data_IF_769534275447
#
_entry.id   IF_769534275447
#
_cell.length_a   1.000
_cell.length_b   1.000
_cell.length_c   1.000
_cell.angle_alpha   90.00
_cell.angle_beta   90.00
_cell.angle_gamma   90.00
#
_symmetry.space_group_name_H-M   'P 1'
#
loop_
_entity.id
_entity.type
_entity.pdbx_description
1 polymer ?
#
# COMPACT_ATOMS: atom_id res chain seq x y z
N UNK A 1 -3.95 -14.96 -39.34
CA UNK A 1 -5.31 -14.33 -39.26
C UNK A 1 -6.08 -14.22 -37.65
N UNK A 2 -5.90 -13.45 -37.19
CA UNK A 2 -6.44 -13.21 -36.33
C UNK A 2 -6.46 -11.08 -35.70
N UNK A 3 -7.19 -10.96 -37.08
CA UNK A 3 -7.67 -9.68 -36.86
C UNK A 3 -9.08 -9.83 -35.67
N UNK A 4 -9.26 -8.35 -35.24
CA UNK A 4 -10.29 -7.27 -34.64
C UNK A 4 -10.84 -8.26 -33.38
N UNK A 5 -10.38 -8.54 -32.30
CA UNK A 5 -10.46 -7.86 -31.15
C UNK A 5 -10.70 -6.36 -31.26
N UNK A 6 -11.70 -5.72 -31.55
CA UNK A 6 -11.36 -4.31 -31.78
C UNK A 6 -11.93 -3.60 -30.08
N UNK A 7 -11.51 -2.25 -30.28
CA UNK A 7 -11.66 -1.45 -29.03
C UNK A 7 -13.21 -1.03 -28.27
N UNK A 8 -14.09 -1.72 -29.01
CA UNK A 8 -15.50 -2.37 -28.10
C UNK A 8 -15.67 -2.56 -26.67
N UNK A 9 -14.39 -3.57 -26.71
CA UNK A 9 -14.35 -4.57 -25.23
C UNK A 9 -13.50 -3.46 -23.84
N UNK A 10 -12.92 -2.69 -24.18
CA UNK A 10 -12.03 -2.16 -23.01
C UNK A 10 -12.61 -0.96 -22.48
N UNK A 11 -13.72 -0.19 -22.32
CA UNK A 11 -14.18 0.49 -21.71
C UNK A 11 -15.02 -0.17 -21.01
N UNK A 12 -15.54 -1.59 -21.71
CA UNK A 12 -16.77 -2.52 -20.66
C UNK A 12 -15.23 -3.12 -19.87
N UNK A 13 -14.11 -3.37 -19.39
CA UNK A 13 -14.00 -4.03 -18.74
C UNK A 13 -13.73 -3.38 -17.28
N UNK A 14 -13.69 -1.86 -17.43
CA UNK A 14 -13.54 -1.11 -15.93
C UNK A 14 -15.23 -0.84 -15.34
N UNK A 15 -16.00 -1.01 -16.49
CA UNK A 15 -17.67 -1.05 -16.31
C UNK A 15 -18.47 -2.66 -16.08
N UNK A 16 -17.25 -3.59 -15.91
CA UNK A 16 -17.48 -4.92 -15.78
C UNK A 16 -17.19 -5.01 -14.09
N UNK A 17 -16.31 -4.45 -13.63
CA UNK A 17 -16.12 -4.47 -12.09
C UNK A 17 -17.18 -3.04 -11.47
N UNK A 18 -17.78 -4.67 -10.30
CA UNK A 18 -18.94 -3.83 -9.80
C UNK A 18 -18.30 -2.72 -8.83
N UNK A 19 -19.04 -1.53 -9.18
CA UNK A 19 -18.63 0.00 -8.08
C UNK A 19 -19.01 -1.12 -6.99
N UNK A 20 -19.36 -0.21 -5.53
CA UNK A 20 -19.61 -0.18 -4.30
C UNK A 20 -20.83 -0.68 -4.45
N UNK A 21 -20.75 -1.75 -3.38
CA UNK A 21 -22.53 -2.23 -3.50
C UNK A 21 -23.26 -1.04 -2.15
N UNK A 22 -24.64 -1.03 -2.93
CA UNK A 22 -25.56 0.10 -1.90
C UNK A 22 -25.26 -0.67 -0.25
N UNK A 23 -24.70 0.23 0.44
CA UNK A 23 -24.44 -0.07 2.12
C UNK A 23 -22.82 0.25 2.15
N UNK A 24 -22.09 0.16 1.72
CA UNK A 24 -20.40 1.18 1.84
C UNK A 24 -20.87 2.52 1.30
N UNK A 25 -20.72 3.24 2.43
CA UNK A 25 -21.02 4.73 1.69
C UNK A 25 -19.84 5.08 0.77
N UNK A 26 -20.60 5.52 -0.58
CA UNK A 26 -19.58 6.46 -1.63
C UNK A 26 -18.69 7.10 -0.51
N UNK A 27 -17.72 6.63 -0.94
CA UNK A 27 -16.50 7.20 0.49
C UNK A 27 -16.39 9.06 -0.18
N UNK A 28 -16.85 9.99 0.29
CA UNK A 28 -16.67 11.11 0.47
C UNK A 28 -15.39 11.16 0.85
N UNK A 29 -14.63 11.87 -0.25
CA UNK A 29 -13.46 12.59 -0.09
C UNK A 29 -13.67 13.88 1.07
N UNK A 30 -12.66 14.64 2.02
CA UNK A 30 -13.08 15.59 2.72
C UNK A 30 -13.18 16.84 1.80
N UNK A 31 -14.10 18.24 1.85
CA UNK A 31 -14.02 18.72 0.75
C UNK A 31 -12.74 19.20 0.48
N UNK A 32 -11.56 19.39 1.28
CA UNK A 32 -10.17 20.32 1.48
C UNK A 32 -9.58 19.05 0.15
N UNK A 33 -9.69 17.94 0.48
CA UNK A 33 -9.52 16.88 -0.52
C UNK A 33 -9.71 17.23 -2.31
N UNK A 34 -11.95 17.23 -1.91
CA UNK A 34 -12.09 16.85 -3.00
C UNK A 34 -12.35 18.07 -3.80
N UNK A 35 -12.12 19.26 -3.18
CA UNK A 35 -12.07 20.45 -4.23
C UNK A 35 -10.49 20.48 -4.61
N UNK A 36 -9.89 20.22 -4.25
CA UNK A 36 -8.18 20.61 -4.40
C UNK A 36 -7.63 19.54 -5.37
N UNK A 37 -7.44 19.72 -6.56
CA UNK A 37 -6.95 18.67 -7.44
C UNK A 37 -5.41 18.23 -7.02
N UNK A 38 -4.90 18.85 -5.47
CA UNK A 38 -3.35 17.73 -5.35
C UNK A 38 -3.21 18.13 -4.01
N UNK A 39 -2.30 18.32 -3.64
CA UNK A 39 -1.72 18.38 -1.86
C UNK A 39 -2.03 20.36 -2.37
N UNK A 40 -1.45 20.93 -1.32
CA UNK A 40 -1.18 22.10 -0.80
C UNK A 40 -0.42 22.73 -1.37
N UNK A 41 0.58 21.81 -1.61
CA UNK A 41 2.13 22.40 -2.53
C UNK A 41 2.68 20.78 -3.12
N UNK A 42 3.78 20.93 -3.80
CA UNK A 42 4.64 19.61 -3.98
C UNK A 42 5.51 19.53 -2.65
N UNK A 43 5.92 18.34 -2.83
CA UNK A 43 6.58 17.61 -1.43
C UNK A 43 7.99 18.28 -1.78
N UNK A 44 8.19 19.51 -1.34
CA UNK A 44 9.77 19.92 -1.22
C UNK A 44 10.37 19.18 -0.16
N UNK A 45 11.69 18.98 -0.67
CA UNK A 45 13.10 18.39 -0.25
C UNK A 45 13.58 19.14 0.91
N UNK A 46 13.18 18.16 1.97
CA UNK A 46 13.88 19.83 3.22
C UNK A 46 15.85 19.19 3.48
N UNK A 47 16.13 20.66 4.08
CA UNK A 47 17.62 20.01 4.49
C UNK A 47 17.98 18.69 5.25
N UNK A 48 16.94 17.86 5.37
CA UNK A 48 17.58 16.86 5.84
C UNK A 48 17.11 15.45 5.06
N UNK A 49 17.24 15.92 3.57
CA UNK A 49 16.51 14.75 2.43
C UNK A 49 15.14 13.96 2.72
N UNK A 50 14.48 14.98 3.15
CA UNK A 50 12.70 14.55 3.97
C UNK A 50 11.60 15.13 2.59
N UNK A 51 11.15 14.12 2.11
CA UNK A 51 9.88 15.42 1.37
C UNK A 51 8.67 15.90 2.34
N UNK A 52 8.02 17.09 2.88
CA UNK A 52 6.94 17.25 3.78
C UNK A 52 5.88 16.86 2.97
N UNK A 53 5.04 15.99 3.36
CA UNK A 53 3.53 15.63 2.99
C UNK A 53 2.45 16.08 3.48
N UNK A 54 1.61 16.54 2.90
CA UNK A 54 0.55 16.89 4.00
C UNK A 54 -0.97 16.28 3.27
N UNK A 55 -1.36 15.13 4.38
CA UNK A 55 -2.41 14.33 4.65
C UNK A 55 -3.72 14.90 4.73
N UNK A 56 -3.53 16.13 5.45
CA UNK A 56 -4.99 16.90 5.92
C UNK A 56 -4.47 17.98 6.24
N UNK A 57 -5.39 19.12 6.50
CA UNK A 57 -4.81 20.39 7.40
C UNK A 57 -3.99 20.88 8.73
N UNK A 58 -4.45 19.28 9.70
CA UNK A 58 -3.80 19.46 10.58
C UNK A 58 -3.24 17.89 10.72
N UNK A 59 -2.46 17.32 9.74
CA UNK A 59 -1.58 15.91 10.11
C UNK A 59 -0.85 16.02 8.60
N UNK A 60 0.72 16.30 8.99
CA UNK A 60 1.29 15.77 7.92
C UNK A 60 2.75 15.06 8.10
N UNK A 61 3.36 14.62 7.16
CA UNK A 61 4.51 13.47 7.40
C UNK A 61 6.01 13.48 6.43
N UNK A 62 6.50 13.89 7.29
CA UNK A 62 7.95 14.02 6.66
C UNK A 62 8.39 12.48 5.78
N UNK A 63 8.65 12.39 4.66
CA UNK A 63 8.78 10.94 4.14
C UNK A 63 10.53 10.99 3.06
N UNK A 64 10.91 10.38 4.01
CA UNK A 64 12.46 9.57 3.03
C UNK A 64 12.11 9.02 1.83
N UNK A 65 12.72 9.48 0.70
CA UNK A 65 13.03 8.52 -0.36
C UNK A 65 14.14 7.60 -0.43
N UNK A 66 14.46 6.53 -1.56
CA UNK A 66 15.89 6.27 -2.07
C UNK A 66 16.09 7.19 -3.32
N UNK A 67 17.47 7.10 -3.70
CA UNK A 67 17.81 7.62 -4.71
C UNK A 67 17.74 6.86 -5.78
N UNK A 68 17.71 7.99 -7.10
CA UNK A 68 17.42 7.43 -8.22
C UNK A 68 18.30 5.71 -8.54
N UNK A 69 18.32 4.60 -8.86
CA UNK A 69 19.14 3.15 -8.88
C UNK A 69 19.59 4.02 -10.29
N UNK A 70 19.70 4.58 -10.83
CA UNK A 70 20.75 5.18 -12.21
C UNK A 70 20.52 3.93 -13.30
N UNK A 71 19.69 2.73 -13.11
CA UNK A 71 19.07 1.65 -14.16
C UNK A 71 18.16 2.48 -14.72
N UNK A 72 18.16 3.57 -15.04
CA UNK A 72 17.06 4.41 -15.34
C UNK A 72 15.46 3.95 -14.74
N UNK A 73 15.47 4.08 -13.19
CA UNK A 73 14.75 4.57 -12.34
C UNK A 73 13.96 3.12 -12.19
N UNK A 74 14.59 1.77 -12.03
CA UNK A 74 13.41 0.66 -12.87
C UNK A 74 12.68 0.50 -11.27
N UNK A 75 12.69 0.66 -10.30
CA UNK A 75 11.85 0.83 -8.87
C UNK A 75 10.93 1.91 -8.67
N UNK A 76 11.23 3.00 -9.25
CA UNK A 76 10.26 4.51 -9.49
C UNK A 76 10.51 4.86 -8.04
N UNK A 77 11.38 4.73 -6.59
CA UNK A 77 10.88 4.90 -5.22
C UNK A 77 11.68 6.07 -4.97
N UNK A 78 11.97 7.34 -5.99
CA UNK A 78 12.39 8.44 -5.76
C UNK A 78 11.51 9.48 -5.72
N UNK A 79 10.12 9.10 -5.72
CA UNK A 79 9.18 10.25 -5.79
C UNK A 79 7.75 9.36 -4.67
N UNK A 80 7.17 10.37 -4.84
CA UNK A 80 5.67 10.45 -3.89
C UNK A 80 4.91 10.41 -4.74
N UNK A 81 4.37 9.05 -5.18
CA UNK A 81 3.17 8.95 -6.36
C UNK A 81 1.71 8.89 -6.05
N UNK A 82 1.17 9.50 -6.89
CA UNK A 82 0.12 10.21 -6.57
C UNK A 82 -1.43 9.12 -6.05
N UNK A 83 -0.96 8.52 -6.04
CA UNK A 83 -2.04 6.58 -5.57
C UNK A 83 -1.53 6.43 -4.62
N UNK A 84 -0.56 6.78 -3.99
CA UNK A 84 0.06 6.70 -2.84
C UNK A 84 -0.45 7.24 -1.80
N UNK A 85 -0.66 9.12 -2.06
CA UNK A 85 -0.93 9.87 -1.09
C UNK A 85 -2.55 9.69 -1.45
N UNK A 86 -2.89 9.30 -2.72
CA UNK A 86 -4.45 9.28 -2.47
C UNK A 86 -4.95 8.09 -1.39
N UNK A 87 -4.01 7.16 -1.76
CA UNK A 87 -4.54 5.67 -0.71
C UNK A 87 -4.04 6.15 0.86
N UNK A 88 -2.93 7.30 1.71
CA UNK A 88 -3.29 7.59 2.23
C UNK A 88 -3.92 8.63 2.96
N UNK A 89 -4.38 9.44 2.29
CA UNK A 89 -5.64 10.07 2.43
C UNK A 89 -7.01 9.50 2.82
N UNK A 90 -7.13 8.43 1.99
CA UNK A 90 -8.29 7.55 2.05
C UNK A 90 -8.47 7.01 3.72
N UNK A 91 -7.34 6.36 3.51
CA UNK A 91 -6.91 6.36 5.26
C UNK A 91 -7.05 6.82 6.07
N UNK A 92 -6.60 8.15 6.14
CA UNK A 92 -6.93 8.94 7.05
C UNK A 92 -8.44 9.50 7.40
N UNK A 93 -9.26 8.95 5.96
CA UNK A 93 -10.45 9.85 6.05
C UNK A 93 -11.30 8.51 6.53
N UNK A 94 -10.49 7.42 6.40
CA UNK A 94 -11.42 5.61 7.20
C UNK A 94 -10.68 5.07 8.22
N UNK A 95 -10.47 5.71 9.50
CA UNK A 95 -9.45 5.02 10.44
C UNK A 95 -10.16 3.45 10.45
N UNK A 96 -11.32 3.18 10.45
CA UNK A 96 -11.59 1.71 10.66
C UNK A 96 -11.37 0.86 9.44
N UNK A 97 -10.37 0.98 8.50
CA UNK A 97 -9.72 0.12 7.83
C UNK A 97 -8.92 -0.37 8.67
N UNK A 98 -7.83 0.34 9.69
CA UNK A 98 -6.71 0.24 9.76
C UNK A 98 -6.81 -0.42 11.21
N UNK A 99 -7.79 0.70 12.31
CA UNK A 99 -7.80 0.54 13.67
C UNK A 99 -8.26 -1.20 14.07
N UNK A 100 -7.16 -1.54 15.18
CA UNK A 100 -6.59 -2.75 15.14
C UNK A 100 -6.50 -3.70 14.64
N UNK A 101 -6.05 -3.48 13.41
CA UNK A 101 -6.32 -4.56 12.23
C UNK A 101 -4.67 -4.62 11.83
N UNK A 102 -4.39 -5.80 11.38
CA UNK A 102 -3.02 -6.28 11.51
C UNK A 102 -3.01 -6.28 9.60
N UNK A 103 -1.71 -4.90 9.81
CA UNK A 103 -1.88 -4.63 8.34
C UNK A 103 -0.13 -4.65 7.34
N UNK A 104 -0.25 -4.82 6.30
CA UNK A 104 1.04 -5.23 5.36
C UNK A 104 1.22 -3.77 4.16
N UNK A 105 2.25 -3.42 3.62
CA UNK A 105 2.61 -2.73 2.59
C UNK A 105 3.19 -3.36 1.98
N UNK A 106 2.78 -3.69 0.42
CA UNK A 106 3.87 -4.24 -0.81
C UNK A 106 4.46 -2.67 -1.62
N UNK A 107 5.59 -2.50 -1.55
CA UNK A 107 5.98 -1.58 -2.61
C UNK A 107 5.73 -0.42 -2.04
N UNK A 108 6.56 -0.34 -0.40
CA UNK A 108 6.15 1.11 0.02
C UNK A 108 6.62 2.10 -0.50
N UNK A 109 7.77 1.81 -0.75
CA UNK A 109 8.73 2.86 -1.14
C UNK A 109 9.09 4.40 0.02
N UNK A 110 8.71 5.07 0.35
CA UNK A 110 8.65 6.37 1.39
C UNK A 110 7.76 5.96 2.46
N UNK A 111 7.05 4.88 2.47
CA UNK A 111 5.66 4.11 3.42
C UNK A 111 5.05 4.89 3.86
N UNK A 112 4.51 5.93 3.00
CA UNK A 112 3.47 7.24 3.32
C UNK A 112 2.01 6.18 3.86
N UNK A 113 1.72 5.42 2.99
CA UNK A 113 0.11 4.84 3.74
C UNK A 113 0.64 4.14 5.02
N UNK A 114 1.10 2.84 5.28
CA UNK A 114 1.82 2.61 6.49
C UNK A 114 1.75 3.70 7.45
N UNK A 115 2.79 4.93 7.36
CA UNK A 115 2.46 6.06 8.55
C UNK A 115 1.19 6.42 8.80
N UNK A 116 0.17 6.67 7.83
CA UNK A 116 -0.60 7.03 8.03
C UNK A 116 -1.63 5.78 8.75
N UNK A 117 -1.54 4.71 8.50
CA UNK A 117 -2.24 3.38 8.95
C UNK A 117 -1.80 2.86 10.60
N UNK A 118 0.01 3.56 10.73
CA UNK A 118 0.32 3.48 11.86
C UNK A 118 -0.24 4.56 13.09
N UNK A 119 -1.00 5.68 12.72
CA UNK A 119 -1.42 6.65 13.23
C UNK A 119 -2.64 6.28 13.65
N UNK A 120 -3.34 5.50 12.97
CA UNK A 120 -4.63 5.49 13.01
C UNK A 120 -5.34 3.87 14.16
N UNK A 121 -4.48 3.53 14.71
CA UNK A 121 -3.77 2.62 15.48
C UNK A 121 -3.88 1.48 14.65
N UNK A 122 -3.51 1.19 13.42
CA UNK A 122 -2.92 -0.13 12.96
C UNK A 122 -2.52 -0.97 14.63
N UNK A 123 -3.03 -2.38 14.65
CA UNK A 123 -2.35 -3.00 15.69
C UNK A 123 -1.15 -3.55 15.28
N UNK A 124 -0.58 -3.93 13.98
CA UNK A 124 0.64 -4.48 13.33
C UNK A 124 0.62 -3.76 12.20
N UNK A 125 2.19 -3.70 11.56
CA UNK A 125 2.47 -2.97 10.27
C UNK A 125 3.67 -3.78 9.68
N UNK A 126 3.51 -4.50 8.58
CA UNK A 126 4.98 -4.66 7.79
C UNK A 126 5.10 -3.79 6.94
N UNK A 127 5.92 -3.53 6.60
CA UNK A 127 6.47 -2.55 5.70
C UNK A 127 7.64 -3.30 4.56
N UNK A 128 6.88 -3.64 3.88
CA UNK A 128 8.35 -4.42 2.57
C UNK A 128 8.15 -3.45 1.02
N UNK A 129 9.16 -3.73 0.66
CA UNK A 129 9.67 -3.05 -0.74
C UNK A 129 10.91 -4.38 -1.30
N UNK A 130 11.18 -4.02 -2.58
CA UNK A 130 11.88 -4.96 -3.15
C UNK A 130 13.86 -5.14 -2.29
N UNK A 131 13.89 -5.90 -2.02
CA UNK A 131 15.33 -5.76 -0.99
C UNK A 131 16.68 -5.59 -1.80
N UNK A 132 16.24 -4.33 -1.32
CA UNK A 132 17.75 -2.94 -1.78
C UNK A 132 17.68 -2.11 -0.46
N UNK A 133 19.28 -2.35 -0.21
CA UNK A 133 19.40 -1.76 1.05
C UNK A 133 19.17 0.14 1.21
N UNK A 134 18.75 0.55 0.62
CA UNK A 134 18.75 2.39 0.22
C UNK A 134 17.40 2.20 0.30
N UNK A 135 16.39 1.48 -0.14
CA UNK A 135 14.69 1.59 0.06
C UNK A 135 14.65 1.30 1.55
N UNK A 136 15.17 0.13 2.14
CA UNK A 136 14.72 -0.63 3.32
C UNK A 136 15.39 0.84 4.20
N UNK A 137 16.50 1.17 3.90
CA UNK A 137 17.19 2.85 5.09
C UNK A 137 15.99 3.87 4.52
N UNK A 138 15.09 4.17 3.40
CA UNK A 138 14.32 5.14 3.13
C UNK A 138 13.02 4.70 4.43
N UNK A 139 12.44 3.98 4.18
CA UNK A 139 11.56 3.45 4.91
C UNK A 139 11.94 3.43 6.76
N UNK A 140 12.84 3.42 7.08
CA UNK A 140 13.56 3.38 8.48
C UNK A 140 13.90 4.65 8.72
N UNK A 141 14.27 5.36 7.81
CA UNK A 141 14.72 7.04 7.97
C UNK A 141 13.23 8.07 7.90
N UNK A 142 11.78 7.59 7.58
CA UNK A 142 10.68 8.06 7.61
C UNK A 142 9.90 7.87 9.08
N UNK A 143 10.13 6.21 9.14
CA UNK A 143 9.94 5.63 10.69
C UNK A 143 10.70 6.35 11.79
N UNK A 144 11.82 6.57 11.58
CA UNK A 144 13.08 7.45 12.84
C UNK A 144 12.90 8.80 12.78
N UNK A 145 11.75 10.04 11.80
CA UNK A 145 12.28 10.88 11.44
C UNK A 145 11.30 11.07 13.03
N UNK A 146 11.93 12.07 14.32
CA UNK A 146 11.42 12.30 15.37
C UNK A 146 10.26 13.84 14.66
N UNK A 147 10.23 14.15 13.68
CA UNK A 147 9.21 15.16 13.33
C UNK A 147 7.43 14.33 13.20
N UNK A 148 7.76 12.96 12.40
CA UNK A 148 6.58 11.82 12.65
C UNK A 148 6.48 11.60 14.36
N UNK A 149 7.13 11.28 14.66
CA UNK A 149 6.68 10.57 16.13
C UNK A 149 5.64 11.55 16.91
N UNK A 150 6.06 12.63 16.81
CA UNK A 150 4.78 13.46 17.33
C UNK A 150 3.06 13.12 17.04
N UNK A 151 3.32 12.23 15.83
CA UNK A 151 2.26 11.97 15.29
C UNK A 151 1.35 10.52 15.47
N UNK A 152 2.51 9.53 15.41
CA UNK A 152 2.36 8.60 16.24
C UNK A 152 2.32 7.82 17.41
N UNK A 153 2.33 8.82 18.25
CA UNK A 153 2.64 8.78 19.50
C UNK A 153 3.81 7.94 20.19
N UNK A 154 4.60 8.92 20.77
CA UNK A 154 6.14 8.38 21.26
C UNK A 154 5.57 6.92 22.35
N UNK A 155 6.89 6.29 21.73
CA UNK A 155 6.76 4.74 22.55
C UNK A 155 5.43 3.77 22.10
N UNK A 156 4.53 4.32 21.39
CA UNK A 156 3.29 3.71 21.16
C UNK A 156 3.19 2.48 20.14
N UNK A 157 4.51 2.45 19.35
CA UNK A 157 4.54 1.61 17.66
C UNK A 157 5.48 0.75 18.09
N UNK A 158 6.45 1.16 19.14
CA UNK A 158 7.41 -0.26 19.35
C UNK A 158 6.40 -1.52 19.83
N UNK A 159 7.29 -2.44 19.16
CA UNK A 159 6.79 -3.72 18.65
C UNK A 159 5.25 -3.80 17.89
N UNK A 160 5.11 -2.82 17.22
CA UNK A 160 3.74 -3.24 16.25
C UNK A 160 4.35 -2.74 14.81
N UNK A 161 5.77 -2.46 14.81
CA UNK A 161 6.16 -2.29 13.16
C UNK A 161 7.37 -3.28 12.61
N UNK A 162 6.98 -3.91 11.33
CA UNK A 162 8.48 -4.55 10.83
C UNK A 162 8.75 -4.13 9.34
N UNK A 163 9.91 -4.31 8.87
CA UNK A 163 10.10 -3.52 7.75
C UNK A 163 11.15 -5.03 6.98
N UNK A 164 10.87 -5.26 5.88
CA UNK A 164 11.24 -6.44 5.51
C UNK A 164 11.32 -6.72 3.65
N UNK A 165 12.89 -6.80 3.26
CA UNK A 165 12.73 -6.45 1.76
C UNK A 165 12.29 -8.28 0.66
N UNK A 166 11.10 -8.24 0.21
CA UNK A 166 10.26 -8.49 -0.40
C UNK A 166 10.39 -8.95 -1.41
N UNK A 167 10.33 -9.94 -2.25
CA UNK A 167 10.15 -9.97 -3.70
C UNK A 167 8.77 -10.77 -4.30
N UNK A 168 7.92 -10.00 -4.46
CA UNK A 168 6.57 -10.24 -4.57
C UNK A 168 6.69 -11.65 -5.66
N UNK A 169 5.93 -12.70 -4.89
CA UNK A 169 5.50 -14.21 -5.79
C UNK A 169 6.14 -14.66 -4.96
N UNK A 170 7.42 -14.35 -4.32
CA UNK A 170 8.93 -14.96 -3.33
C UNK A 170 7.85 -15.74 -1.87
N UNK A 171 8.44 -16.92 -1.35
CA UNK A 171 7.93 -17.45 0.04
C UNK A 171 7.84 -16.42 1.23
N UNK A 172 6.10 -16.04 1.64
CA UNK A 172 6.03 -15.50 2.34
C UNK A 172 5.58 -15.62 4.55
N UNK A 173 6.60 -16.43 4.14
CA UNK A 173 6.59 -17.41 5.63
C UNK A 173 7.23 -16.38 6.43
N UNK A 174 8.31 -15.44 6.52
CA UNK A 174 9.02 -14.31 7.27
C UNK A 174 8.39 -13.20 7.62
N UNK A 175 7.41 -13.08 6.74
CA UNK A 175 6.23 -11.37 6.53
C UNK A 175 4.87 -12.25 7.58
N UNK A 176 4.87 -13.53 7.99
CA UNK A 176 3.40 -14.18 8.27
C UNK A 176 4.01 -13.66 9.86
N UNK A 177 5.01 -13.40 10.57
CA UNK A 177 5.03 -14.06 12.01
C UNK A 177 4.83 -12.68 12.98
N UNK A 178 5.07 -12.95 14.21
CA UNK A 178 6.03 -12.58 15.32
C UNK A 178 7.06 -12.41 15.44
N UNK A 179 7.35 -13.79 15.10
CA UNK A 179 8.70 -14.60 15.17
C UNK A 179 10.14 -13.87 14.18
N UNK A 180 9.72 -13.23 13.05
CA UNK A 180 10.43 -12.25 12.57
C UNK A 180 11.08 -11.07 13.55
N UNK A 181 10.56 -11.02 14.60
CA UNK A 181 10.79 -10.02 15.64
C UNK A 181 12.10 -10.46 16.25
N UNK A 182 12.09 -11.93 16.57
CA UNK A 182 12.96 -12.97 17.35
C UNK A 182 14.03 -13.07 16.70
N UNK A 183 14.07 -13.63 15.53
CA UNK A 183 15.27 -13.86 14.46
C UNK A 183 16.29 -12.75 13.83
N UNK A 184 16.30 -11.42 13.91
CA UNK A 184 17.30 -10.61 14.38
C UNK A 184 17.02 -10.10 12.34
N UNK A 185 16.60 -10.64 11.74
CA UNK A 185 16.33 -10.28 10.54
C UNK A 185 14.98 -9.08 10.41
N UNK A 186 13.82 -8.44 11.14
CA UNK A 186 13.21 -7.36 11.54
C UNK A 186 13.88 -6.36 11.88
N UNK A 187 14.38 -5.57 11.23
CA UNK A 187 14.80 -4.21 12.27
C UNK A 187 13.55 -3.92 12.79
N UNK A 188 13.37 -3.88 14.04
CA UNK A 188 12.57 -3.21 14.87
C UNK A 188 12.92 -1.59 14.87
N UNK A 189 12.65 -0.71 13.70
CA UNK A 189 12.43 0.60 14.27
C UNK A 189 11.94 1.04 15.06
N UNK A 190 12.09 1.33 16.87
CA UNK A 190 12.36 2.68 17.17
C UNK A 190 12.90 2.09 18.41
N UNK A 191 14.24 2.85 18.74
CA UNK A 191 14.87 3.21 20.24
C UNK A 191 15.25 2.15 20.82
N UNK A 192 16.55 2.15 21.34
CA UNK A 192 17.48 1.94 22.26
C UNK A 192 17.03 2.41 23.43
N UNK A 193 16.28 1.80 24.10
CA UNK A 193 15.70 2.01 25.72
C UNK A 193 15.20 0.71 26.19
N UNK A 194 16.70 0.04 26.61
CA UNK A 194 16.82 -1.00 28.12
C UNK A 194 15.86 -2.06 28.18
N UNK A 195 16.20 -2.86 27.78
CA UNK A 195 15.75 -4.02 28.47
C UNK A 195 14.32 -4.28 29.28
N UNK A 196 13.13 -3.95 28.66
CA UNK A 196 12.65 -4.27 29.04
C UNK A 196 11.11 -4.54 27.89
N UNK A 197 10.87 -6.23 27.48
CA UNK A 197 10.13 -6.10 26.10
C UNK A 197 8.86 -6.71 27.02
N UNK A 198 8.14 -5.83 27.15
CA UNK A 198 6.57 -5.48 27.89
C UNK A 198 5.82 -6.25 27.17
N UNK A 199 5.53 -7.34 28.18
CA UNK A 199 4.60 -8.59 27.57
C UNK A 199 3.35 -8.20 26.81
N UNK A 200 3.37 -8.51 25.58
CA UNK A 200 2.86 -8.35 24.52
C UNK A 200 1.40 -9.37 24.95
N UNK A 201 0.08 -8.69 25.17
CA UNK A 201 -1.11 -9.55 25.84
C UNK A 201 -1.19 -10.52 24.52
N UNK A 202 -1.46 -11.82 25.17
CA UNK A 202 -1.33 -12.88 23.94
C UNK A 202 -2.88 -13.15 23.74
N UNK A 203 -3.29 -12.51 22.68
CA UNK A 203 -4.89 -13.11 22.43
C UNK A 203 -4.92 -13.75 21.32
N UNK A 204 -4.62 -15.09 21.14
CA UNK A 204 -5.44 -15.75 20.13
C UNK A 204 -5.68 -15.54 18.80
N UNK A 205 -4.50 -14.93 17.68
CA UNK A 205 -5.16 -14.96 16.57
C UNK A 205 -3.89 -16.00 15.92
N UNK A 206 -4.35 -17.44 15.21
CA UNK A 206 -3.18 -18.97 15.07
C UNK A 206 -2.34 -18.35 13.86
N UNK A 207 -2.74 -17.19 13.16
CA UNK A 207 -2.55 -17.39 11.37
C UNK A 207 -1.17 -16.09 11.36
N UNK A 208 -0.63 -15.56 11.98
CA UNK A 208 0.04 -14.43 12.01
C UNK A 208 -0.50 -13.29 10.25
N UNK A 209 -1.74 -13.63 9.95
CA UNK A 209 -1.89 -13.63 8.51
C UNK A 209 -2.27 -11.97 8.96
N UNK A 210 -2.81 -11.25 8.28
CA UNK A 210 -3.00 -9.76 7.78
C UNK A 210 -4.58 -9.50 7.42
N UNK A 211 -5.14 -8.30 8.11
CA UNK A 211 -6.07 -8.38 7.94
C UNK A 211 -6.55 -7.24 6.64
N UNK A 212 -5.79 -6.55 6.56
CA UNK A 212 -5.28 -5.33 5.28
C UNK A 212 -3.69 -5.26 4.78
N UNK A 213 -3.92 -5.13 3.33
CA UNK A 213 -2.80 -5.13 2.44
C UNK A 213 -3.09 -4.07 0.95
N UNK A 214 -2.12 -2.89 1.62
CA UNK A 214 -1.65 -1.76 1.06
C UNK A 214 -0.79 -1.99 -0.22
N UNK A 215 -1.13 -1.15 -1.31
CA UNK A 215 -0.42 -1.74 -2.57
C UNK A 215 -0.48 0.02 -2.88
N UNK A 216 0.25 0.83 -3.12
CA UNK A 216 0.21 1.97 -3.64
C UNK A 216 1.10 2.11 -5.02
N UNK A 217 0.52 2.16 -6.34
CA UNK A 217 1.16 2.80 -7.66
C UNK A 217 2.18 1.98 -7.84
N UNK A 218 1.45 0.15 -8.01
CA UNK A 218 2.83 -0.93 -8.74
C UNK A 218 2.03 -1.36 -9.52
N UNK A 219 1.20 -1.13 -10.31
CA UNK A 219 0.04 -1.56 -11.42
C UNK A 219 1.20 -1.48 -13.22
N UNK A 220 1.89 -0.71 -12.55
CA UNK A 220 2.51 -0.41 -14.51
C UNK A 220 3.55 -1.64 -14.20
N UNK A 221 3.76 -2.12 -13.34
CA UNK A 221 4.98 -3.55 -13.41
C UNK A 221 4.09 -4.42 -14.16
N UNK A 222 3.84 -4.66 -14.91
CA UNK A 222 2.54 -5.55 -15.97
C UNK A 222 2.88 -7.34 -15.65
N UNK A 223 4.48 -7.09 -15.72
CA UNK A 223 5.03 -8.55 -15.87
C UNK A 223 5.04 -9.63 -14.15
N UNK A 224 4.92 -8.27 -13.18
CA UNK A 224 4.54 -8.48 -11.76
C UNK A 224 3.28 -9.28 -11.33
N UNK A 225 2.21 -8.96 -11.92
CA UNK A 225 0.86 -9.10 -11.42
C UNK A 225 0.44 -10.18 -10.51
N UNK A 226 1.09 -11.40 -11.67
CA UNK A 226 0.26 -12.35 -10.88
C UNK A 226 1.72 -12.84 -9.35
N UNK A 227 2.48 -12.72 -9.35
CA UNK A 227 3.55 -12.59 -8.19
C UNK A 227 3.11 -11.35 -7.36
N UNK A 228 2.59 -10.64 -7.20
CA UNK A 228 1.34 -9.39 -6.73
C UNK A 228 0.54 -10.37 -6.15
N UNK A 229 -0.73 -10.79 -6.95
CA UNK A 229 -1.54 -11.34 -6.24
C UNK A 229 -1.33 -12.88 -5.55
N UNK A 230 0.22 -13.45 -5.84
CA UNK A 230 0.52 -14.69 -5.11
C UNK A 230 0.66 -13.90 -3.42
N UNK A 231 1.54 -12.97 -3.17
CA UNK A 231 1.87 -12.28 -2.33
C UNK A 231 0.52 -11.99 -1.26
N UNK A 232 -0.09 -11.61 -1.99
CA UNK A 232 -1.66 -10.50 -1.59
C UNK A 232 -2.28 -12.16 -0.89
N UNK A 233 -2.59 -12.83 -1.63
CA UNK A 233 -3.11 -14.40 -1.14
C UNK A 233 -2.54 -15.07 0.01
N UNK A 234 -1.29 -15.28 0.02
CA UNK A 234 -0.61 -15.84 0.98
C UNK A 234 -0.31 -15.52 2.20
N UNK A 235 -0.28 -13.93 2.74
CA UNK A 235 -0.55 -13.26 2.96
C UNK A 235 -1.76 -12.76 4.15
N UNK A 236 -3.06 -12.36 3.40
CA UNK A 236 -3.91 -12.22 4.09
C UNK A 236 -5.14 -13.21 4.61
N UNK A 237 -5.52 -12.79 5.56
CA UNK A 237 -6.86 -13.73 5.93
C UNK A 237 -7.95 -13.89 5.84
N UNK A 238 -8.41 -15.20 5.12
CA UNK A 238 -10.24 -15.37 5.37
C UNK A 238 -10.82 -14.14 5.19
N UNK A 239 -11.44 -13.45 4.43
CA UNK A 239 -12.46 -12.37 4.10
C UNK A 239 -11.04 -11.00 4.79
N UNK A 240 -10.10 -10.76 4.72
CA UNK A 240 -9.09 -9.49 4.67
C UNK A 240 -8.69 -9.18 3.47
N UNK A 241 -8.98 -7.97 3.00
CA UNK A 241 -9.14 -6.98 1.81
C UNK A 241 -7.56 -6.59 1.86
N UNK A 242 -7.14 -6.27 0.35
CA UNK A 242 -6.08 -5.51 -0.15
C UNK A 242 -7.02 -4.12 -0.90
N UNK A 243 -6.27 -2.94 -0.34
CA UNK A 243 -6.53 -1.01 -0.96
C UNK A 243 -5.56 -1.44 -2.19
N UNK A 244 -5.85 -1.27 -3.26
CA UNK A 244 -4.97 -0.72 -4.57
C UNK A 244 -5.67 0.53 -5.15
N UNK A 245 -3.82 0.96 -4.98
CA UNK A 245 -4.28 2.88 -5.65
C UNK A 245 -3.47 2.80 -6.54
N UNK A 246 -3.77 3.48 -8.30
CA UNK A 246 -2.72 3.45 -8.44
C UNK A 246 -3.38 4.47 -10.05
N UNK A 247 -2.63 4.84 -11.09
CA UNK A 247 -3.07 5.59 -12.33
C UNK A 247 -2.38 4.51 -13.64
N UNK A 248 -2.73 5.02 -14.57
CA UNK A 248 -2.27 4.53 -16.09
C UNK A 248 -1.27 5.44 -16.26
N UNK A 249 0.09 4.55 -16.15
CA UNK A 249 1.41 5.39 -16.19
C UNK A 249 2.07 5.01 -17.69
N UNK A 250 1.45 3.90 -18.39
CA UNK A 250 2.37 3.75 -19.33
C UNK A 250 0.84 3.83 -20.43
N UNK A 251 0.88 4.66 -21.77
CA UNK A 251 0.04 4.98 -22.48
C UNK A 251 -0.10 3.88 -23.55
N UNK A 252 -1.58 3.55 -24.06
CA UNK A 252 -1.63 2.41 -24.62
C UNK A 252 -1.62 0.96 -24.27
N UNK A 253 -1.28 1.17 -22.90
CA UNK A 253 -0.90 -0.19 -21.69
C UNK A 253 -2.25 -0.09 -20.47
N UNK A 254 -2.88 0.80 -20.35
CA UNK A 254 -4.27 0.77 -19.75
C UNK A 254 -5.06 -0.70 -19.21
N UNK A 255 -5.16 -1.55 -20.40
CA UNK A 255 -5.65 -2.58 -20.43
C UNK A 255 -5.08 -3.98 -19.61
N UNK A 256 -3.41 -3.32 -19.46
CA UNK A 256 -2.99 -4.46 -18.89
C UNK A 256 -2.81 -3.95 -17.13
N UNK A 257 -2.92 -3.18 -17.47
CA UNK A 257 -3.20 -2.34 -15.61
C UNK A 257 -4.47 -2.67 -15.42
N UNK A 258 -5.67 -2.75 -16.14
CA UNK A 258 -7.11 -3.76 -15.51
C UNK A 258 -6.77 -4.98 -15.41
N UNK A 259 -6.19 -5.81 -16.23
CA UNK A 259 -5.81 -6.72 -16.55
C UNK A 259 -5.32 -7.80 -14.83
N UNK A 260 -4.55 -6.75 -14.01
CA UNK A 260 -4.77 -7.28 -12.60
C UNK A 260 -5.93 -7.67 -11.98
N UNK A 261 -6.97 -7.00 -12.07
CA UNK A 261 -8.43 -6.98 -11.77
C UNK A 261 -9.18 -8.19 -11.83
N UNK A 262 -8.70 -8.55 -13.19
CA UNK A 262 -9.34 -9.88 -13.83
C UNK A 262 -8.64 -11.09 -13.30
N UNK A 263 -7.38 -10.84 -13.49
CA UNK A 263 -6.46 -12.22 -12.26
C UNK A 263 -6.72 -12.67 -11.10
N UNK A 264 -7.25 -11.44 -11.01
CA UNK A 264 -7.52 -11.50 -9.27
C UNK A 264 -9.32 -11.98 -9.31
N UNK A 265 -9.80 -11.95 -9.74
CA UNK A 265 -11.23 -11.86 -9.63
C UNK A 265 -11.52 -14.05 -10.11
N UNK A 266 -10.02 -14.25 -11.02
CA UNK A 266 -10.32 -15.68 -11.23
C UNK A 266 -9.84 -16.39 -10.05
N UNK A 267 -10.72 -17.94 -10.03
CA UNK A 267 -9.99 -18.58 -9.14
C UNK A 267 -8.88 -19.16 -9.73
N UNK A 268 -7.79 -18.98 -8.62
CA UNK A 268 -6.19 -19.44 -9.19
C UNK A 268 -5.89 -20.45 -7.62
N UNK A 269 -5.01 -21.16 -8.10
CA UNK A 269 -4.10 -22.45 -7.08
C UNK A 269 -2.80 -21.31 -7.34
N UNK A 270 -2.48 -21.46 -5.90
CA UNK A 270 -1.01 -21.36 -5.53
C UNK A 270 -0.42 -22.40 -4.89
N UNK A 271 0.78 -23.12 -5.36
CA UNK A 271 0.80 -24.30 -5.02
C UNK A 271 -0.24 -25.55 -4.68
N UNK A 272 -0.13 -26.41 -3.74
CA UNK A 272 -0.86 -27.56 -3.25
C UNK A 272 -2.14 -26.84 -2.97
N UNK A 273 -2.44 -25.47 -2.72
CA UNK A 273 -3.87 -24.84 -1.71
C UNK A 273 -5.14 -24.52 -2.63
N UNK A 274 -6.10 -24.69 -2.20
CA UNK A 274 -7.47 -24.87 -2.71
C UNK A 274 -7.41 -23.56 -3.32
N UNK A 275 -8.59 -23.28 -4.51
CA UNK A 275 -8.44 -22.02 -5.66
C UNK A 275 -9.00 -20.96 -4.35
N UNK A 276 -8.38 -20.01 -5.03
CA UNK A 276 -8.62 -18.84 -4.16
C UNK A 276 -8.80 -17.39 -5.25
N UNK A 277 -9.89 -16.57 -5.20
CA UNK A 277 -10.05 -15.46 -6.13
C UNK A 277 -10.39 -14.52 -4.74
N UNK A 278 -10.33 -13.20 -5.27
CA UNK A 278 -10.73 -12.16 -5.16
C UNK A 278 -12.01 -11.57 -5.05
N UNK A 279 -12.98 -11.06 -4.37
CA UNK A 279 -14.27 -10.02 -4.84
C UNK A 279 -13.48 -8.53 -4.89
N UNK A 280 -13.29 -8.61 -6.19
CA UNK A 280 -13.09 -6.71 -6.55
C UNK A 280 -13.85 -6.11 -6.58
N UNK A 281 -13.42 -4.81 -6.47
CA UNK A 281 -14.75 -3.58 -6.39
C UNK A 281 -13.97 -2.25 -6.57
N UNK A 282 -13.86 -1.56 -7.41
CA UNK A 282 -14.07 0.11 -7.45
C UNK A 282 -14.49 0.84 -6.58
N UNK A 283 -13.50 1.56 -5.42
CA UNK A 283 -13.89 2.50 -4.64
C UNK A 283 -13.81 3.83 -4.89
N UNK A 284 -13.18 4.12 -5.46
CA UNK A 284 -13.04 5.71 -6.07
C UNK A 284 -11.94 5.64 -6.90
N UNK A 285 -12.65 7.09 -7.92
CA UNK A 285 -11.93 7.90 -8.75
C UNK A 285 -11.68 8.81 -9.02
N UNK A 286 -10.65 9.47 -8.99
CA UNK A 286 -10.39 10.97 -8.89
C UNK A 286 -9.42 11.53 -10.05
N UNK A 287 -9.18 12.98 -10.34
CA UNK A 287 -8.29 13.20 -10.81
C UNK A 287 -7.48 14.23 -10.12
N UNK A 288 -6.23 13.84 -10.25
CA UNK A 288 -4.77 14.52 -9.23
C UNK A 288 -4.27 15.52 -10.32
N UNK A 289 -4.10 16.55 -9.80
CA UNK A 289 -2.55 17.06 -10.23
C UNK A 289 -1.49 16.55 -9.64
N UNK A 290 -0.24 16.25 -10.26
CA UNK A 290 0.57 15.38 -10.43
C UNK A 290 1.76 16.00 -9.54
N UNK A 291 2.32 14.92 -8.63
CA UNK A 291 3.13 15.74 -7.88
C UNK A 291 4.46 16.03 -8.19
N UNK A 292 4.97 15.43 -9.42
CA UNK A 292 5.96 15.37 -9.55
C UNK A 292 6.36 16.06 -10.99
N UNK A 293 5.27 16.45 -11.19
CA UNK A 293 5.02 17.14 -12.71
C UNK A 293 3.77 18.44 -13.09
N UNK A 294 4.31 19.24 -12.74
CA UNK A 294 3.80 20.69 -12.55
C UNK A 294 2.69 20.82 -13.79
N UNK A 295 1.30 21.23 -14.06
CA UNK A 295 0.40 21.29 -14.40
C UNK A 295 -0.33 20.33 -15.20
N UNK A 296 0.45 19.40 -14.58
CA UNK A 296 -0.10 17.71 -15.11
C UNK A 296 -1.35 17.34 -14.38
N UNK A 297 -2.35 17.08 -14.96
CA UNK A 297 -3.50 16.17 -13.92
C UNK A 297 -3.80 14.54 -14.76
N UNK A 298 -3.64 13.91 -13.65
CA UNK A 298 -3.54 12.47 -13.86
C UNK A 298 -4.80 11.96 -13.08
N UNK A 299 -5.79 10.89 -13.83
CA UNK A 299 -6.46 10.25 -13.27
C UNK A 299 -6.27 9.09 -12.36
N UNK A 300 -6.58 9.42 -10.92
CA UNK A 300 -6.43 8.15 -10.18
C UNK A 300 -7.14 7.00 -9.54
N UNK A 301 -7.42 5.94 -9.65
CA UNK A 301 -8.29 4.70 -8.58
C UNK A 301 -7.94 3.97 -7.88
N UNK A 302 -8.50 3.90 -7.04
CA UNK A 302 -8.70 2.77 -5.71
C UNK A 302 -9.83 1.49 -5.99
N UNK A 303 -9.43 0.70 -5.58
CA UNK A 303 -10.14 -0.57 -5.95
C UNK A 303 -9.36 -1.47 -4.53
N UNK A 304 -10.82 -1.89 -4.06
CA UNK A 304 -10.22 -3.31 -2.88
C UNK A 304 -10.57 -4.77 -3.58
N UNK A 305 -9.77 -5.55 -3.22
CA UNK A 305 -9.68 -7.10 -3.57
C UNK A 305 -9.93 -7.75 -1.85
N UNK A 306 -11.63 -8.11 -1.29
CA UNK A 306 -11.36 -9.12 -0.56
C UNK A 306 -11.25 -10.36 -0.90
N UNK A 307 -10.49 -11.17 -0.67
CA UNK A 307 -10.24 -12.27 -0.17
C UNK A 307 -10.93 -13.39 0.41
N UNK A 308 -11.80 -14.49 -0.52
CA UNK A 308 -13.45 -15.11 -0.10
C UNK A 308 -12.62 -16.53 0.73
N UNK A 309 -13.31 -16.80 1.53
CA UNK A 309 -12.90 -17.64 2.57
C UNK A 309 -13.42 -18.85 1.77
N UNK A 310 -12.91 -20.01 1.41
CA UNK A 310 -13.08 -20.99 0.82
C UNK A 310 -14.02 -21.76 1.03
N UNK A 311 -14.91 -22.21 0.20
CA UNK A 311 -16.60 -23.22 1.29
C UNK A 311 -16.09 -24.27 1.03
#
# INVERSE_FOLDING_TARGET
MAEDVREAGLRSLSDQVPEAADGLEEISLPPWFAEQLGPLSSPDQDKHGSHRVEISPSFHLHISLAEDDGANGSLFAFSIWNGSLLLACYLDNHPAFVRDKRVIEFGAAGALPSMVALRHGGAYMMITDYPDARLLQAIERTLQDRRNAAWLGAGKTAGRVGIMGHVWGRDTAGLLGEESTRNGQVRACLGDMGDDLGKVRREGRSSGLYDLALVGECLWLHQEHENLLQSLHSTLCPGGTALISFAHHVPGCEDKDMKFFMLAAQARQYGNEQPVWFEVQKLLEKNMVCLHREGKVSKQFLYSLTKRSGG
#
